data_IF_799257951737
#
_entry.id   IF_799257951737
#
_cell.length_a   1.000
_cell.length_b   1.000
_cell.length_c   1.000
_cell.angle_alpha   90.00
_cell.angle_beta   90.00
_cell.angle_gamma   90.00
#
_symmetry.space_group_name_H-M   'P 1'
#
loop_
_entity.id
_entity.type
_entity.pdbx_description
1 polymer ?
#
# COMPACT_ATOMS: atom_id res chain seq x y z
N UNK A 1 -20.31 14.40 -37.03
CA UNK A 1 -18.71 14.10 -36.54
C UNK A 1 -18.47 14.01 -35.26
N UNK A 2 -18.20 12.55 -35.06
CA UNK A 2 -19.17 11.89 -33.35
C UNK A 2 -16.60 12.12 -33.56
N UNK A 3 -16.78 12.78 -32.29
CA UNK A 3 -15.34 12.59 -31.80
C UNK A 3 -15.06 11.37 -30.88
N UNK A 4 -14.41 10.27 -31.79
CA UNK A 4 -14.13 9.06 -30.82
C UNK A 4 -12.65 9.61 -29.63
N UNK A 5 -13.40 10.03 -28.08
CA UNK A 5 -12.31 9.52 -27.42
C UNK A 5 -12.32 8.58 -26.71
N UNK A 6 -11.65 7.43 -27.87
CA UNK A 6 -11.03 6.48 -27.06
C UNK A 6 -10.33 6.77 -25.76
N UNK A 7 -10.31 7.01 -24.68
CA UNK A 7 -9.52 6.95 -23.24
C UNK A 7 -9.02 5.38 -23.53
N UNK A 8 -7.70 5.19 -24.08
CA UNK A 8 -6.86 4.11 -23.94
C UNK A 8 -7.15 3.97 -22.11
N UNK A 9 -7.77 3.14 -21.83
CA UNK A 9 -7.18 2.77 -20.33
C UNK A 9 -6.39 2.05 -20.44
N UNK A 10 -4.97 2.45 -19.59
CA UNK A 10 -3.76 2.39 -19.35
C UNK A 10 -4.41 0.70 -18.57
N UNK A 11 -4.16 -0.52 -19.55
CA UNK A 11 -4.27 -1.62 -18.69
C UNK A 11 -3.03 -1.75 -17.61
N UNK A 12 -3.09 -1.63 -16.28
CA UNK A 12 -2.69 -1.66 -14.88
C UNK A 12 -1.36 -3.03 -14.95
N UNK A 13 -1.01 -2.77 -15.27
CA UNK A 13 0.56 -4.05 -15.13
C UNK A 13 0.72 -4.43 -13.85
N UNK A 14 0.73 -5.95 -12.99
CA UNK A 14 1.27 -6.01 -12.05
C UNK A 14 2.56 -6.10 -12.81
N UNK A 15 3.81 -6.01 -12.20
CA UNK A 15 5.48 -5.92 -12.54
C UNK A 15 5.76 -6.54 -11.07
N UNK A 16 6.11 -8.20 -11.45
CA UNK A 16 7.43 -8.97 -10.12
C UNK A 16 8.80 -8.21 -9.76
N UNK A 17 9.04 -7.84 -9.26
CA UNK A 17 10.17 -7.31 -8.74
C UNK A 17 11.78 -8.41 -8.09
N UNK A 18 10.59 -9.14 -7.73
CA UNK A 18 11.56 -10.43 -6.91
C UNK A 18 10.49 -11.35 -6.33
N UNK A 19 10.49 -12.38 -6.14
CA UNK A 19 10.26 -13.25 -5.39
C UNK A 19 9.55 -13.10 -4.17
N UNK A 20 8.19 -13.17 -4.79
CA UNK A 20 7.38 -12.47 -3.23
C UNK A 20 6.88 -11.20 -3.29
N UNK A 21 7.30 -10.19 -4.45
CA UNK A 21 7.55 -8.89 -4.02
C UNK A 21 6.88 -8.28 -5.87
N UNK A 22 5.68 -7.69 -5.56
CA UNK A 22 5.10 -6.90 -6.77
C UNK A 22 4.86 -5.59 -7.00
N UNK A 23 4.77 -4.47 -7.90
CA UNK A 23 4.63 -3.60 -8.26
C UNK A 23 3.53 -2.90 -8.95
N UNK A 24 2.69 -2.47 -8.89
CA UNK A 24 1.20 -1.97 -9.50
C UNK A 24 1.35 -0.86 -9.61
N UNK A 25 2.24 0.06 -10.97
CA UNK A 25 1.83 1.54 -11.01
C UNK A 25 0.64 1.91 -11.41
N UNK A 26 0.17 3.45 -11.23
CA UNK A 26 -1.26 3.59 -11.16
C UNK A 26 -2.55 2.82 -10.89
N UNK A 27 -2.24 2.32 -9.64
CA UNK A 27 -3.26 1.55 -9.10
C UNK A 27 -4.64 2.18 -8.84
N UNK A 28 -4.22 3.39 -8.39
CA UNK A 28 -5.41 4.44 -8.25
C UNK A 28 -4.81 6.07 -8.81
N UNK A 29 -5.63 6.40 -9.03
CA UNK A 29 -5.00 8.10 -9.22
C UNK A 29 -4.54 9.19 -7.99
N UNK A 30 -4.00 10.32 -8.41
CA UNK A 30 -3.42 11.45 -8.01
C UNK A 30 -4.72 11.90 -7.00
N UNK A 31 -5.58 12.13 -7.98
CA UNK A 31 -7.06 12.31 -6.98
C UNK A 31 -7.99 12.01 -6.30
N UNK A 32 -7.69 10.61 -6.80
CA UNK A 32 -8.32 9.35 -5.54
C UNK A 32 -7.09 9.43 -4.13
N UNK A 33 -5.87 9.63 -4.35
CA UNK A 33 -4.86 9.95 -3.20
C UNK A 33 -4.94 11.08 -2.12
N UNK A 34 -5.58 12.35 -3.50
CA UNK A 34 -5.41 13.14 -2.08
C UNK A 34 -7.10 13.09 -1.69
N UNK A 35 -7.88 12.69 -2.17
CA UNK A 35 -8.88 12.44 -1.17
C UNK A 35 -9.15 11.61 -0.09
N UNK A 36 -8.46 10.33 -0.38
CA UNK A 36 -8.19 9.82 1.05
C UNK A 36 -6.88 10.32 1.57
N UNK A 37 -6.48 11.00 1.65
CA UNK A 37 -5.39 12.01 2.77
C UNK A 37 -5.93 13.03 3.53
N UNK A 38 -7.33 13.37 2.55
CA UNK A 38 -7.92 14.77 2.85
C UNK A 38 -9.24 14.29 4.12
N UNK A 39 -9.52 12.72 3.77
CA UNK A 39 -10.30 11.99 4.65
C UNK A 39 -9.53 11.92 6.46
N UNK A 40 -8.30 11.27 6.00
CA UNK A 40 -7.34 10.73 7.26
C UNK A 40 -7.32 11.72 8.13
N UNK A 41 -7.02 12.63 6.87
CA UNK A 41 -6.39 14.00 8.28
C UNK A 41 -7.60 15.04 9.41
N UNK A 42 -8.60 14.32 8.48
CA UNK A 42 -9.72 14.68 9.38
C UNK A 42 -9.68 13.69 10.80
N UNK A 43 -9.22 12.55 10.86
CA UNK A 43 -9.35 11.53 11.88
C UNK A 43 -7.72 11.97 12.76
N UNK A 44 -8.03 11.73 14.34
CA UNK A 44 -6.99 11.82 15.07
C UNK A 44 -5.97 10.73 14.88
N UNK A 45 -4.91 11.00 13.90
CA UNK A 45 -3.82 10.19 14.50
C UNK A 45 -3.05 10.27 15.21
N UNK A 46 -2.55 8.90 15.90
CA UNK A 46 -2.11 8.59 17.06
C UNK A 46 -0.26 8.03 17.22
N UNK A 47 0.57 8.20 17.65
CA UNK A 47 1.81 7.84 18.07
C UNK A 47 1.90 6.20 18.12
N UNK A 48 2.47 5.82 16.84
CA UNK A 48 2.45 4.08 17.09
C UNK A 48 2.79 3.74 18.17
N UNK A 49 2.14 2.84 18.83
CA UNK A 49 2.24 2.08 19.94
C UNK A 49 3.48 1.88 20.37
N UNK A 50 4.41 1.40 18.96
CA UNK A 50 6.09 1.15 19.12
C UNK A 50 6.75 1.95 18.90
N UNK A 51 6.38 3.18 19.59
CA UNK A 51 7.63 4.44 18.80
C UNK A 51 8.51 4.47 19.41
N UNK A 52 8.75 4.15 20.56
CA UNK A 52 10.09 3.66 21.26
C UNK A 52 11.77 3.03 20.53
N UNK A 53 11.20 2.08 20.44
CA UNK A 53 12.48 1.13 19.60
C UNK A 53 12.25 0.61 18.11
N UNK A 54 11.23 0.15 17.34
CA UNK A 54 10.96 -0.47 16.62
C UNK A 54 10.26 0.63 14.94
N UNK A 55 9.61 1.65 15.32
CA UNK A 55 9.30 2.62 14.59
C UNK A 55 8.84 3.87 14.99
N UNK A 56 8.75 4.67 14.19
CA UNK A 56 8.79 6.31 14.95
C UNK A 56 7.63 6.98 13.24
N UNK A 57 6.48 6.85 13.88
CA UNK A 57 5.48 7.38 12.91
C UNK A 57 4.36 7.46 13.59
N UNK A 58 3.04 8.17 12.80
CA UNK A 58 2.10 8.47 13.45
C UNK A 58 0.77 7.20 12.08
N UNK A 59 -0.25 6.93 13.22
CA UNK A 59 -1.11 5.91 12.26
C UNK A 59 -2.61 6.35 12.93
N UNK A 60 -3.47 5.92 11.98
CA UNK A 60 -4.82 6.10 12.28
C UNK A 60 -5.41 4.61 11.88
N UNK A 61 -6.47 4.26 11.96
CA UNK A 61 -7.11 3.21 11.72
C UNK A 61 -8.86 3.28 11.47
N UNK A 62 -9.19 3.09 10.38
CA UNK A 62 -10.75 3.36 9.26
C UNK A 62 -11.45 2.37 8.93
N UNK A 63 -12.74 2.28 9.13
CA UNK A 63 -13.39 0.87 8.28
C UNK A 63 -14.58 1.62 7.33
N UNK A 64 -13.67 2.41 6.36
CA UNK A 64 -14.25 3.43 5.08
C UNK A 64 -14.70 2.23 4.09
N UNK A 65 -16.12 1.73 4.06
CA UNK A 65 -16.37 1.23 2.83
C UNK A 65 -16.35 1.68 0.91
N UNK A 66 -15.97 2.65 1.19
CA UNK A 66 -15.94 3.55 -0.22
C UNK A 66 -14.24 2.94 -0.35
N UNK A 67 -13.65 2.94 0.67
CA UNK A 67 -12.19 2.76 0.46
C UNK A 67 -12.24 1.25 -0.49
N UNK A 68 -12.85 0.43 0.86
CA UNK A 68 -12.45 -1.22 0.44
C UNK A 68 -13.50 -1.38 -0.78
N UNK A 69 -14.29 -0.56 -1.10
CA UNK A 69 -15.01 -0.90 -2.44
C UNK A 69 -14.02 -0.35 -3.60
N UNK A 70 -13.23 0.63 -3.25
CA UNK A 70 -12.13 0.71 -4.33
C UNK A 70 -11.13 0.41 -4.90
N UNK A 71 -10.41 -0.30 -3.64
CA UNK A 71 -9.13 -1.20 -3.22
C UNK A 71 -10.15 -2.69 -4.03
N UNK A 72 -11.30 -3.24 -4.04
CA UNK A 72 -11.95 -4.40 -4.62
C UNK A 72 -11.93 -4.40 -6.15
N UNK A 73 -12.79 -3.07 -6.11
CA UNK A 73 -13.07 -2.83 -8.30
C UNK A 73 -11.49 -2.49 -8.70
N UNK A 74 -10.29 -2.31 -8.07
CA UNK A 74 -9.15 -2.18 -8.70
C UNK A 74 -8.40 -3.47 -8.94
N UNK A 75 -8.50 -4.35 -7.67
CA UNK A 75 -8.11 -5.85 -8.07
C UNK A 75 -8.64 -6.91 -8.77
N UNK A 76 -10.39 -6.38 -9.10
CA UNK A 76 -11.24 -7.09 -9.77
C UNK A 76 -10.63 -6.74 -11.32
N UNK A 77 -10.14 -5.30 -11.89
CA UNK A 77 -10.14 -4.61 -12.75
C UNK A 77 -8.41 -5.27 -13.37
N UNK A 78 -7.50 -6.04 -12.16
CA UNK A 78 -6.26 -6.70 -12.55
C UNK A 78 -6.29 -8.19 -12.74
N UNK A 79 -7.25 -8.67 -12.29
CA UNK A 79 -7.10 -10.04 -12.18
C UNK A 79 -7.87 -10.27 -13.28
N UNK A 80 -8.76 -9.64 -14.28
CA UNK A 80 -9.54 -9.91 -15.52
C UNK A 80 -8.24 -9.64 -16.51
N UNK A 81 -7.09 -8.79 -16.45
CA UNK A 81 -6.15 -9.15 -17.39
C UNK A 81 -4.95 -10.01 -17.13
N UNK A 82 -4.28 -10.42 -18.10
CA UNK A 82 -2.87 -11.53 -17.81
C UNK A 82 -2.23 -10.87 -16.45
N UNK A 83 -2.92 -11.71 -15.27
CA UNK A 83 -1.98 -11.33 -14.14
C UNK A 83 -0.56 -12.31 -13.37
N UNK A 84 0.52 -11.94 -14.06
CA UNK A 84 1.85 -13.18 -14.12
C UNK A 84 2.25 -13.31 -12.51
N UNK A 85 1.26 -12.58 -11.07
CA UNK A 85 1.29 -13.08 -9.97
C UNK A 85 0.61 -14.22 -9.87
N UNK A 86 -0.40 -14.68 -10.46
CA UNK A 86 -1.25 -16.09 -10.54
C UNK A 86 -2.02 -16.34 -8.93
N UNK A 87 -2.40 -14.74 -8.76
CA UNK A 87 -2.96 -14.54 -7.32
C UNK A 87 -4.07 -14.39 -7.42
N UNK A 88 -5.66 -14.58 -7.17
CA UNK A 88 -6.62 -13.53 -6.60
C UNK A 88 -6.76 -12.95 -5.32
N UNK A 89 -6.60 -11.93 -5.01
CA UNK A 89 -6.94 -11.06 -4.02
C UNK A 89 -8.29 -10.80 -4.02
N UNK A 90 -8.87 -11.80 -2.70
CA UNK A 90 -10.49 -11.90 -1.96
C UNK A 90 -11.06 -10.75 -1.62
N UNK A 91 -10.26 -10.08 -0.38
CA UNK A 91 -10.40 -9.58 0.77
C UNK A 91 -9.13 -9.01 1.10
N UNK A 92 -9.62 -7.90 1.92
CA UNK A 92 -8.80 -7.20 3.07
C UNK A 92 -8.87 -7.66 4.82
N UNK A 93 -7.95 -7.34 5.30
CA UNK A 93 -8.10 -6.60 7.14
C UNK A 93 -9.02 -5.71 7.01
N UNK A 94 -9.85 -6.00 8.25
CA UNK A 94 -10.06 -4.88 8.81
C UNK A 94 -9.90 -4.24 10.00
N UNK A 95 -9.77 -2.81 10.57
CA UNK A 95 -9.78 -1.66 10.07
C UNK A 95 -8.51 -1.59 8.82
N UNK A 96 -8.68 -0.78 8.21
CA UNK A 96 -7.68 -0.20 7.05
C UNK A 96 -6.57 0.35 7.81
N UNK A 97 -5.43 0.68 7.48
CA UNK A 97 -4.48 0.77 8.48
C UNK A 97 -3.24 2.10 7.70
N UNK A 98 -3.89 3.26 8.35
CA UNK A 98 -3.07 4.51 7.76
C UNK A 98 -2.05 5.13 8.53
N UNK A 99 -0.70 5.25 7.49
CA UNK A 99 0.91 5.83 8.28
C UNK A 99 0.81 7.12 7.70
N UNK A 100 1.43 8.13 8.50
CA UNK A 100 2.06 9.21 8.55
C UNK A 100 3.18 9.15 8.79
N UNK A 101 4.73 9.63 8.05
CA UNK A 101 5.77 9.53 8.31
C UNK A 101 6.01 11.10 8.00
N UNK A 102 6.51 11.66 9.15
CA UNK A 102 7.32 13.20 9.17
C UNK A 102 8.52 13.04 8.90
N UNK A 103 9.38 13.89 8.61
CA UNK A 103 11.16 14.08 8.48
C UNK A 103 11.41 13.45 10.01
N UNK A 104 12.05 12.34 9.59
CA UNK A 104 12.77 11.77 10.52
C UNK A 104 11.87 10.51 10.84
N UNK A 105 10.67 10.12 10.77
CA UNK A 105 10.12 9.09 10.78
C UNK A 105 10.88 7.81 10.19
N UNK A 106 10.58 6.58 10.35
CA UNK A 106 10.90 5.48 10.42
C UNK A 106 10.26 4.18 10.60
N UNK A 107 10.20 2.86 10.49
CA UNK A 107 10.06 1.72 10.46
C UNK A 107 11.01 0.48 10.53
N UNK A 108 11.60 0.34 11.57
CA UNK A 108 13.05 -0.35 11.75
C UNK A 108 12.73 -1.78 10.52
N UNK A 109 13.64 -2.96 10.50
CA UNK A 109 13.46 -4.40 9.97
C UNK A 109 12.32 -4.81 10.91
N UNK A 110 11.38 -5.52 9.81
CA UNK A 110 10.25 -6.48 10.72
C UNK A 110 9.67 -7.66 9.32
N UNK A 111 8.97 -8.10 9.91
CA UNK A 111 8.17 -8.78 8.76
C UNK A 111 6.48 -8.45 9.46
N UNK A 112 5.57 -8.79 8.27
CA UNK A 112 4.16 -8.73 8.71
C UNK A 112 3.58 -9.89 9.51
N UNK A 113 2.64 -9.54 10.46
CA UNK A 113 2.14 -10.54 11.04
C UNK A 113 0.72 -11.21 10.16
N UNK A 114 0.63 -12.23 9.92
CA UNK A 114 -0.69 -13.21 9.39
C UNK A 114 -1.77 -12.67 10.09
N UNK A 115 -3.52 -12.24 9.40
CA UNK A 115 -4.48 -11.80 10.17
C UNK A 115 -5.30 -13.42 10.04
N UNK A 116 -6.13 -13.38 11.01
CA UNK A 116 -7.24 -14.87 10.61
C UNK A 116 -8.36 -13.76 10.81
N UNK A 117 -9.05 -14.28 9.38
CA UNK A 117 -10.72 -13.64 9.10
C UNK A 117 -11.51 -15.31 8.72
N UNK A 118 -12.46 -15.32 9.32
CA UNK A 118 -13.30 -16.66 9.13
C UNK A 118 -12.74 -17.73 8.77
N UNK A 119 -11.75 -18.41 9.36
CA UNK A 119 -10.54 -19.21 9.56
C UNK A 119 -9.89 -19.38 8.22
N UNK A 120 -9.75 -18.35 7.12
CA UNK A 120 -8.58 -18.11 6.36
C UNK A 120 -7.46 -17.15 7.11
N UNK A 121 -6.16 -17.37 6.63
CA UNK A 121 -5.36 -16.18 6.82
C UNK A 121 -4.96 -15.22 5.77
N UNK A 122 -3.86 -14.10 6.12
CA UNK A 122 -3.49 -13.47 5.05
C UNK A 122 -2.26 -13.99 4.56
N UNK A 123 -2.30 -13.66 3.52
CA UNK A 123 -1.01 -14.20 3.06
C UNK A 123 0.20 -13.08 2.10
N UNK A 124 -0.68 -11.91 2.00
CA UNK A 124 -0.07 -10.45 1.32
C UNK A 124 -0.34 -9.45 1.65
N UNK A 125 0.89 -8.64 2.53
CA UNK A 125 0.60 -7.26 2.56
C UNK A 125 0.61 -6.40 1.15
N UNK A 126 -0.19 -4.90 1.30
CA UNK A 126 -0.48 -4.15 0.53
C UNK A 126 0.14 -3.08 1.00
N UNK A 127 1.06 -2.17 0.39
CA UNK A 127 1.12 -1.32 0.95
C UNK A 127 0.92 -0.21 -0.38
N UNK A 128 0.00 0.65 -0.17
CA UNK A 128 -0.97 1.96 -1.33
C UNK A 128 0.19 3.25 -0.52
N UNK A 129 0.96 3.31 -1.58
CA UNK A 129 1.28 4.85 -1.54
C UNK A 129 0.64 6.23 -2.08
N UNK A 130 0.39 7.09 -0.72
CA UNK A 130 -0.77 7.81 -1.48
C UNK A 130 -0.23 9.26 -1.30
N UNK A 131 1.08 9.21 -1.40
CA UNK A 131 1.87 10.75 -1.51
C UNK A 131 2.98 10.57 -2.14
N UNK A 132 3.86 11.44 -2.63
CA UNK A 132 5.34 10.84 -3.66
C UNK A 132 5.95 12.70 -2.96
N UNK A 133 6.09 13.35 -2.25
CA UNK A 133 6.16 14.89 -1.77
C UNK A 133 7.17 14.69 -0.28
N UNK A 134 7.82 13.76 -0.47
CA UNK A 134 9.10 13.48 0.60
C UNK A 134 10.54 12.90 0.01
N UNK A 135 11.49 13.38 0.65
CA UNK A 135 12.61 12.23 0.26
C UNK A 135 12.92 11.66 1.06
N UNK A 136 13.48 10.49 1.16
CA UNK A 136 13.43 8.67 1.38
C UNK A 136 12.11 8.43 1.86
N UNK A 137 12.27 7.50 2.75
CA UNK A 137 10.78 6.59 3.29
C UNK A 137 10.76 5.76 2.25
N UNK A 138 11.51 4.81 1.71
CA UNK A 138 11.73 3.74 1.00
C UNK A 138 11.48 2.95 1.28
N UNK A 139 10.56 1.81 0.63
CA UNK A 139 10.25 0.46 1.53
C UNK A 139 11.18 0.00 0.79
N UNK A 140 12.35 -1.15 1.87
CA UNK A 140 13.59 -1.86 1.81
C UNK A 140 13.22 -2.97 1.93
N UNK A 141 13.55 -3.99 1.19
CA UNK A 141 13.63 -5.65 1.37
C UNK A 141 15.00 -5.80 1.12
N UNK A 142 16.08 -6.10 2.32
CA UNK A 142 17.29 -6.65 2.64
C UNK A 142 17.90 -7.76 1.88
N UNK A 143 17.12 -8.53 2.04
CA UNK A 143 16.96 -10.13 0.87
C UNK A 143 17.42 -10.16 -0.08
N UNK A 144 16.82 -8.73 -1.04
CA UNK A 144 16.80 -8.57 -2.41
C UNK A 144 17.82 -7.47 -2.57
N UNK A 145 17.95 -6.66 -1.51
CA UNK A 145 18.92 -5.52 -1.72
C UNK A 145 18.08 -4.11 -2.74
N UNK A 146 16.49 -4.37 -2.01
CA UNK A 146 15.48 -3.43 -3.34
C UNK A 146 14.90 -3.01 -2.70
N UNK A 147 15.22 -1.35 -3.03
CA UNK A 147 14.47 -0.27 -2.83
C UNK A 147 13.34 0.62 -2.88
N UNK A 148 12.11 0.45 -2.45
CA UNK A 148 10.55 1.06 -3.56
C UNK A 148 10.62 2.35 -3.14
N UNK A 149 10.55 3.32 -4.12
CA UNK A 149 10.48 4.77 -3.59
C UNK A 149 9.18 4.77 -3.74
N UNK A 150 8.38 5.56 -2.59
CA UNK A 150 7.13 6.64 -2.23
C UNK A 150 6.54 6.85 -3.96
N UNK A 151 5.45 6.38 -4.51
CA UNK A 151 4.72 7.02 -5.57
C UNK A 151 3.80 7.11 -5.71
N UNK A 152 3.01 8.26 -5.37
CA UNK A 152 1.47 8.54 -5.43
C UNK A 152 0.30 7.56 -6.38
N UNK A 153 -0.46 6.82 -5.19
CA UNK A 153 -1.18 5.57 -6.53
C UNK A 153 -0.56 4.66 -6.98
N UNK A 154 0.70 4.70 -6.45
CA UNK A 154 1.51 3.13 -6.92
C UNK A 154 0.81 1.89 -5.73
N UNK A 155 0.84 0.76 -5.89
CA UNK A 155 0.21 -0.23 -5.00
C UNK A 155 1.42 -1.44 -4.82
N UNK A 156 2.12 -1.24 -3.44
CA UNK A 156 3.37 -2.97 -3.71
C UNK A 156 2.85 -4.14 -2.64
N UNK A 157 3.24 -4.90 -2.82
CA UNK A 157 2.40 -6.10 -2.61
C UNK A 157 3.86 -7.08 -2.66
N UNK A 158 3.44 -7.27 -1.37
CA UNK A 158 4.42 -8.47 -0.49
C UNK A 158 4.28 -9.54 -0.28
N UNK A 159 4.91 -10.89 0.28
CA UNK A 159 4.67 -11.87 0.94
C UNK A 159 5.18 -11.43 2.66
N UNK A 160 4.34 -11.73 3.21
CA UNK A 160 4.42 -11.18 4.63
C UNK A 160 5.60 -11.75 5.57
N UNK A 161 5.73 -12.46 5.19
CA UNK A 161 6.82 -13.80 5.51
C UNK A 161 8.79 -12.69 5.52
N UNK A 162 8.62 -11.81 4.53
CA UNK A 162 9.40 -11.15 4.24
C UNK A 162 9.50 -9.84 5.07
N UNK A 163 11.11 -9.59 5.61
CA UNK A 163 11.69 -8.59 6.37
C UNK A 163 11.79 -7.61 5.19
N UNK A 164 11.38 -6.67 6.10
CA UNK A 164 11.12 -5.30 5.44
C UNK A 164 11.33 -3.91 6.33
N UNK A 165 11.76 -2.74 5.95
CA UNK A 165 11.20 -1.21 6.48
C UNK A 165 11.06 -0.66 5.76
N UNK A 166 10.65 0.38 6.62
CA UNK A 166 10.45 1.92 5.79
C UNK A 166 11.50 2.62 6.62
N UNK A 167 12.70 2.70 5.62
CA UNK A 167 13.46 3.69 5.66
C UNK A 167 13.31 5.46 5.97
N UNK A 168 14.46 5.82 6.71
CA UNK A 168 13.88 7.32 7.14
C UNK A 168 13.55 8.50 6.04
N UNK A 169 12.49 9.46 6.25
CA UNK A 169 11.85 10.49 5.58
C UNK A 169 13.38 11.49 6.11
N UNK A 170 13.63 12.00 5.18
CA UNK A 170 14.83 12.98 5.22
C UNK A 170 13.70 14.05 5.08
N UNK A 171 13.02 14.80 4.16
CA UNK A 171 12.66 15.37 3.87
C UNK A 171 10.61 15.26 3.79
N UNK A 172 9.75 16.30 3.86
CA UNK A 172 8.29 16.04 3.41
C UNK A 172 7.78 15.53 4.56
N UNK A 173 6.37 14.76 3.65
CA UNK A 173 5.53 13.81 4.43
C UNK A 173 5.22 12.39 3.77
N UNK A 174 5.44 11.53 3.87
CA UNK A 174 5.06 10.34 3.30
C UNK A 174 3.38 9.56 3.97
N UNK A 175 2.61 9.16 3.29
CA UNK A 175 1.45 8.74 3.53
C UNK A 175 1.36 7.53 2.84
N UNK A 176 0.53 6.49 3.44
CA UNK A 176 0.02 5.16 3.12
C UNK A 176 -0.91 4.68 3.28
N UNK A 177 -1.32 4.08 2.69
CA UNK A 177 -2.70 2.87 3.52
C UNK A 177 -1.84 1.64 3.67
N UNK A 178 -2.15 0.59 4.48
CA UNK A 178 -1.68 -0.40 4.73
C UNK A 178 -2.43 -1.30 4.79
N UNK A 179 -2.35 -2.73 4.40
CA UNK A 179 -4.20 -4.07 4.85
C UNK A 179 -3.09 -5.54 4.96
N UNK A 180 -3.85 -6.35 5.42
CA UNK A 180 -3.36 -7.38 4.59
C UNK A 180 -4.60 -8.13 3.50
N UNK A 181 -3.95 -8.99 2.82
CA UNK A 181 -4.62 -9.45 2.10
C UNK A 181 -5.14 -10.80 1.67
N UNK A 182 -6.42 -11.38 1.66
CA UNK A 182 -6.77 -12.81 1.73
C UNK A 182 -6.74 -12.80 0.27
N UNK A 183 -6.40 -14.26 -0.18
CA UNK A 183 -6.16 -14.97 -1.71
C UNK A 183 -7.32 -16.00 -1.68
N UNK A 184 -7.46 -15.89 -2.78
CA UNK A 184 -8.57 -17.45 -3.11
C UNK A 184 -7.23 -18.65 -3.31
#
# INVERSE_FOLDING_TARGET
MNSIFSILKSKRKITNLEEGIWIIEDFISRPQCSDIIERIEKTNFKVARQYKEGRHNKETFLEEAVIVELLRNKFKEISTSRNPAKFTITDFSLPLEFYKYETGDFIKRHSDAHRESKGRYSKLTLVLYLSDNCKGGETYFDKYNVKINPKSGAALLFEQQLDHEALIVTEGTKYVLRTNCYLD
#
